data_IF_407499226146
#
_entry.id   IF_407499226146
#
_cell.length_a   1.000
_cell.length_b   1.000
_cell.length_c   1.000
_cell.angle_alpha   90.00
_cell.angle_beta   90.00
_cell.angle_gamma   90.00
#
_symmetry.space_group_name_H-M   'P 1'
#
loop_
_entity.id
_entity.type
_entity.pdbx_description
1 polymer ?
#
# COMPACT_ATOMS: atom_id res chain seq x y z
N UNK A 1 -15.11 3.93 2.43
CA UNK A 1 -14.69 2.56 1.43
C UNK A 1 -15.29 1.68 2.03
N UNK A 2 -15.51 0.67 1.80
CA UNK A 2 -15.41 -0.71 1.99
C UNK A 2 -14.29 -1.79 1.31
N UNK A 3 -13.90 -2.25 2.37
CA UNK A 3 -12.91 -3.82 2.39
C UNK A 3 -12.87 -3.88 1.49
N UNK A 4 -14.15 -5.05 0.76
CA UNK A 4 -14.27 -6.20 0.04
C UNK A 4 -14.20 -5.56 -1.75
N UNK A 5 -14.66 -3.80 -1.80
CA UNK A 5 -13.92 -2.89 -2.73
C UNK A 5 -12.59 -2.30 -2.82
N UNK A 6 -11.53 -2.24 -1.87
CA UNK A 6 -11.14 -1.00 -1.45
C UNK A 6 -9.72 -1.54 -2.75
N UNK A 7 -9.54 -2.86 -3.07
CA UNK A 7 -8.31 -3.11 -4.07
C UNK A 7 -9.00 -2.36 -5.38
N UNK A 8 -9.96 -2.87 -5.80
CA UNK A 8 -10.80 -2.54 -7.33
C UNK A 8 -10.62 -0.95 -7.14
N UNK A 9 -11.36 -0.17 -6.32
CA UNK A 9 -10.92 1.17 -6.31
C UNK A 9 -10.00 1.81 -6.47
N UNK A 10 -8.46 0.95 -5.64
CA UNK A 10 -7.24 1.48 -5.49
C UNK A 10 -6.68 1.47 -7.29
N UNK A 11 -6.93 0.43 -8.05
CA UNK A 11 -7.06 -0.29 -9.24
C UNK A 11 -7.72 0.78 -10.27
N UNK A 12 -8.77 1.21 -9.95
CA UNK A 12 -9.49 2.38 -10.83
C UNK A 12 -8.64 3.32 -10.66
N UNK A 13 -8.32 4.11 -9.66
CA UNK A 13 -7.42 5.23 -9.57
C UNK A 13 -6.08 5.10 -9.85
N UNK A 14 -5.61 3.72 -9.91
CA UNK A 14 -3.80 3.88 -10.32
C UNK A 14 -4.02 2.72 -11.36
N UNK A 15 -4.81 2.84 -12.48
CA UNK A 15 -4.45 1.80 -13.50
C UNK A 15 -3.35 1.16 -14.00
N UNK A 16 -2.22 1.74 -14.22
CA UNK A 16 -0.59 1.75 -14.60
C UNK A 16 -0.34 0.20 -13.53
N UNK A 17 -1.11 0.49 -12.49
CA UNK A 17 -0.01 -0.73 -11.13
C UNK A 17 -0.51 -1.89 -12.16
N UNK A 18 -2.20 -2.20 -12.67
CA UNK A 18 -2.88 -3.15 -13.07
C UNK A 18 -2.02 -4.60 -13.35
N UNK A 19 -1.16 -3.89 -14.42
CA UNK A 19 -0.73 -5.25 -15.10
C UNK A 19 0.38 -6.10 -14.81
N UNK A 20 1.68 -5.10 -13.40
CA UNK A 20 1.90 -5.25 -12.71
C UNK A 20 1.86 -6.25 -11.64
N UNK A 21 0.58 -5.84 -10.89
CA UNK A 21 -0.21 -6.69 -10.03
C UNK A 21 -0.38 -8.03 -10.42
N UNK A 22 -1.04 -7.63 -11.64
CA UNK A 22 -1.67 -9.42 -12.10
C UNK A 22 -0.11 -10.28 -12.45
N UNK A 23 0.84 -9.82 -12.56
CA UNK A 23 2.11 -10.32 -12.98
C UNK A 23 2.70 -10.96 -11.65
N UNK A 24 2.34 -9.71 -10.70
CA UNK A 24 3.15 -9.99 -9.06
C UNK A 24 2.04 -11.29 -8.77
N UNK A 25 0.58 -11.42 -8.83
CA UNK A 25 -0.54 -12.32 -8.13
C UNK A 25 0.25 -13.46 -9.01
N UNK A 26 0.45 -13.64 -9.51
CA UNK A 26 1.02 -15.02 -10.72
C UNK A 26 2.29 -15.64 -9.72
N UNK A 27 3.43 -14.40 -10.12
CA UNK A 27 4.53 -14.62 -9.27
C UNK A 27 4.11 -15.09 -7.70
N UNK A 28 3.48 -14.72 -6.91
CA UNK A 28 3.15 -15.00 -5.46
C UNK A 28 2.55 -16.06 -5.50
N UNK A 29 2.30 -16.96 -6.17
CA UNK A 29 0.83 -17.86 -6.32
C UNK A 29 -0.47 -17.47 -5.61
N UNK A 30 -0.82 -16.06 -5.63
CA UNK A 30 -2.11 -15.99 -5.34
C UNK A 30 -3.24 -15.31 -6.09
N UNK A 31 -4.55 -15.72 -5.46
CA UNK A 31 -5.66 -15.25 -6.67
C UNK A 31 -6.56 -14.75 -5.58
N UNK A 32 -8.15 -14.30 -6.27
CA UNK A 32 -9.00 -13.71 -5.68
C UNK A 32 -9.70 -14.95 -4.58
N UNK A 33 -9.10 -15.59 -4.48
CA UNK A 33 -9.85 -16.72 -3.10
C UNK A 33 -9.05 -16.43 -2.13
N UNK A 34 -8.02 -15.67 -2.17
CA UNK A 34 -7.30 -15.35 -1.03
C UNK A 34 -7.65 -14.63 -0.38
N UNK A 35 -7.79 -14.03 1.16
CA UNK A 35 -7.94 -12.88 1.97
C UNK A 35 -7.11 -12.02 1.52
N UNK A 36 -8.29 -10.42 1.76
CA UNK A 36 -7.63 -9.17 1.31
C UNK A 36 -6.00 -8.92 1.87
N UNK A 37 -5.86 -9.25 3.23
CA UNK A 37 -4.68 -8.71 3.57
C UNK A 37 -3.55 -9.59 3.16
N UNK A 38 -3.85 -11.15 2.77
CA UNK A 38 -2.65 -11.42 1.74
C UNK A 38 -2.59 -10.86 0.23
N UNK A 39 -3.60 -10.43 -0.52
CA UNK A 39 -3.65 -10.01 -1.95
C UNK A 39 -2.58 -8.99 -1.99
N UNK A 40 -2.99 -8.36 -0.78
CA UNK A 40 -2.46 -6.56 -0.31
C UNK A 40 -1.12 -6.89 -0.14
N UNK A 41 -0.57 -7.27 0.97
CA UNK A 41 0.67 -7.50 1.34
C UNK A 41 1.78 -8.46 0.14
N UNK A 42 0.96 -9.70 -0.62
CA UNK A 42 2.24 -9.94 -1.75
C UNK A 42 1.35 -10.11 -3.06
N UNK A 43 0.82 -9.53 -3.30
CA UNK A 43 0.73 -8.95 -4.63
C UNK A 43 0.76 -7.71 -4.89
N UNK A 44 0.05 -6.61 -4.28
CA UNK A 44 -0.16 -5.09 -4.76
C UNK A 44 1.11 -4.07 -3.66
N UNK A 45 1.58 -4.41 -2.66
CA UNK A 45 2.23 -3.59 -1.95
C UNK A 45 3.85 -3.79 -2.56
N UNK A 46 4.26 -4.90 -3.39
CA UNK A 46 5.82 -5.30 -3.80
C UNK A 46 5.85 -4.30 -5.01
N UNK A 47 4.64 -4.11 -5.53
CA UNK A 47 3.79 -3.03 -7.08
C UNK A 47 4.04 -1.73 -7.06
N UNK A 48 3.93 -1.23 -5.52
CA UNK A 48 4.35 -0.21 -4.89
C UNK A 48 5.40 0.04 -4.71
N UNK A 49 6.29 -0.90 -4.11
CA UNK A 49 7.36 -0.76 -3.46
C UNK A 49 8.92 0.04 -5.02
N UNK A 50 8.53 -1.43 -6.13
CA UNK A 50 9.01 -0.89 -7.31
C UNK A 50 8.51 0.63 -8.05
N UNK A 51 7.59 1.33 -7.38
CA UNK A 51 7.10 2.36 -8.01
C UNK A 51 8.31 3.46 -7.21
N UNK A 52 8.44 3.38 -6.05
CA UNK A 52 9.10 3.87 -4.95
C UNK A 52 10.85 3.91 -5.36
N UNK A 53 11.14 3.28 -5.60
CA UNK A 53 12.75 3.27 -6.13
C UNK A 53 13.02 3.95 -6.85
N UNK A 54 12.09 4.17 -8.11
CA UNK A 54 11.86 5.54 -9.16
C UNK A 54 11.50 6.07 -8.90
N UNK A 55 11.07 6.79 -7.79
CA UNK A 55 9.88 7.95 -7.09
C UNK A 55 9.75 8.97 -8.20
N UNK A 56 10.93 9.58 -8.70
CA UNK A 56 10.93 10.87 -10.00
C UNK A 56 10.82 10.57 -10.73
N UNK A 57 10.22 8.81 -11.51
CA UNK A 57 9.87 8.79 -13.00
C UNK A 57 8.27 8.39 -12.45
N UNK A 58 8.02 8.21 -11.33
CA UNK A 58 6.66 7.58 -10.99
C UNK A 58 6.14 8.31 -10.02
N UNK A 59 5.88 9.55 -9.88
CA UNK A 59 5.79 11.07 -8.47
C UNK A 59 4.34 11.14 -8.79
N UNK A 60 3.80 11.24 -10.46
CA UNK A 60 1.96 11.61 -10.28
C UNK A 60 1.07 9.82 -9.63
N UNK A 61 1.99 8.67 -10.10
CA UNK A 61 1.34 7.56 -9.76
C UNK A 61 1.44 7.47 -8.35
N UNK A 62 2.21 7.89 -7.39
CA UNK A 62 2.85 7.47 -6.16
C UNK A 62 1.87 8.87 -5.67
N UNK A 63 1.54 10.11 -6.00
CA UNK A 63 0.62 11.01 -5.59
C UNK A 63 -0.63 10.33 -5.30
N UNK A 64 -0.91 9.91 -6.65
CA UNK A 64 -2.29 8.79 -6.43
C UNK A 64 -2.13 7.78 -5.48
N UNK A 65 -1.26 6.91 -6.04
CA UNK A 65 -1.26 5.92 -4.31
C UNK A 65 -0.97 6.44 -3.11
N UNK A 66 -0.51 7.40 -2.93
CA UNK A 66 -0.32 7.68 -1.26
C UNK A 66 -1.74 8.57 -0.99
N UNK A 67 -2.30 9.60 -1.84
CA UNK A 67 -3.57 9.94 -1.73
C UNK A 67 -4.61 9.11 -1.32
N UNK A 68 -4.62 8.00 -1.70
CA UNK A 68 -5.63 7.06 -1.72
C UNK A 68 -5.44 5.84 -0.10
N UNK A 69 -4.13 6.08 0.11
CA UNK A 69 -3.75 5.38 1.31
C UNK A 69 -4.14 6.50 2.68
N UNK A 70 -4.34 7.71 2.07
CA UNK A 70 -5.23 8.77 3.35
C UNK A 70 -6.04 8.43 3.40
N UNK A 71 -7.32 8.21 2.19
CA UNK A 71 -8.09 8.07 2.20
C UNK A 71 -8.51 6.79 3.04
N UNK A 72 -7.26 5.57 3.28
CA UNK A 72 -7.85 4.45 3.75
C UNK A 72 -7.59 4.73 5.16
N UNK A 73 -6.65 5.54 5.21
CA UNK A 73 -5.95 6.23 7.29
C UNK A 73 -7.50 6.58 7.76
N UNK A 74 -8.45 7.33 6.70
CA UNK A 74 -9.56 7.93 7.45
C UNK A 74 -10.77 7.32 7.39
N UNK A 75 -10.88 5.99 6.86
CA UNK A 75 -12.11 5.08 6.39
C UNK A 75 -11.57 4.05 7.78
N UNK A 76 -13.31 3.34 7.68
CA UNK A 76 -13.69 2.39 8.86
C UNK A 76 -12.25 1.56 8.91
N UNK A 77 -12.67 0.95 10.60
CA UNK A 77 -11.73 0.09 11.10
C UNK A 77 -10.68 -1.22 10.50
N UNK A 78 -11.86 -1.47 9.91
CA UNK A 78 -11.28 -2.82 8.67
C UNK A 78 -10.52 -2.39 7.92
N UNK A 79 -10.79 -1.29 6.82
CA UNK A 79 -10.18 -0.73 5.60
C UNK A 79 -8.45 -0.19 6.66
N UNK A 80 -8.78 0.87 7.73
CA UNK A 80 -7.61 1.09 8.67
C UNK A 80 -6.67 -0.08 8.80
N UNK A 81 -7.18 -1.24 9.37
CA UNK A 81 -6.35 -2.11 9.63
C UNK A 81 -5.52 -2.84 8.03
N UNK A 82 -6.35 -3.21 7.10
CA UNK A 82 -5.83 -3.76 6.06
C UNK A 82 -4.70 -2.81 5.83
N UNK A 83 -4.68 -1.18 5.53
CA UNK A 83 -3.58 -0.53 5.33
C UNK A 83 -2.66 -0.53 6.71
N UNK A 84 -2.74 -0.64 7.79
CA UNK A 84 -1.88 -1.31 9.09
C UNK A 84 -0.71 -2.23 8.62
N UNK A 85 -1.79 -3.27 8.50
CA UNK A 85 -1.35 -4.56 8.58
C UNK A 85 -0.17 -5.23 7.52
N UNK A 86 -0.85 -4.79 6.23
CA UNK A 86 -0.43 -4.92 5.11
C UNK A 86 0.59 -4.10 3.47
N UNK A 87 -0.11 -3.45 4.02
CA UNK A 87 1.34 -1.83 3.50
C UNK A 87 1.99 -1.12 5.09
N UNK A 88 1.47 -0.48 5.43
CA UNK A 88 2.15 0.51 6.58
C UNK A 88 3.65 -0.90 6.77
N UNK A 89 3.38 -1.64 7.60
CA UNK A 89 4.11 -2.86 8.59
C UNK A 89 5.00 -3.38 6.91
N UNK A 90 4.47 -3.43 5.91
CA UNK A 90 5.62 -3.48 4.37
C UNK A 90 6.62 -2.69 4.31
N UNK A 91 5.96 -1.26 3.97
CA UNK A 91 6.92 -0.52 3.81
C UNK A 91 8.18 -0.19 4.91
N UNK A 92 7.86 -0.71 6.33
CA UNK A 92 8.75 -0.21 7.24
C UNK A 92 10.08 -1.61 7.04
N UNK A 93 9.99 -2.67 6.08
CA UNK A 93 10.64 -3.69 5.96
C UNK A 93 12.11 -3.47 5.58
N UNK A 94 12.01 -2.20 5.06
CA UNK A 94 13.22 -1.33 4.52
C UNK A 94 13.54 -0.14 4.78
N UNK A 95 14.46 0.15 4.90
CA UNK A 95 14.67 1.45 6.14
C UNK A 95 14.60 2.71 4.51
N UNK A 96 15.20 2.27 3.19
CA UNK A 96 15.16 3.90 2.42
C UNK A 96 13.61 3.66 2.07
N UNK A 97 13.10 2.67 1.79
CA UNK A 97 11.66 2.88 0.91
C UNK A 97 10.52 3.28 2.04
N UNK A 98 10.88 3.28 3.63
CA UNK A 98 10.14 3.53 4.53
C UNK A 98 10.29 5.23 4.45
N UNK A 99 11.91 5.93 4.26
CA UNK A 99 12.11 7.13 4.73
C UNK A 99 11.39 7.83 3.39
N UNK A 100 11.36 7.14 2.42
CA UNK A 100 11.16 7.83 1.09
C UNK A 100 9.27 8.26 1.07
N UNK A 101 8.79 6.82 1.59
CA UNK A 101 7.11 6.49 1.43
C UNK A 101 6.67 7.18 2.57
N UNK A 102 7.05 8.01 3.41
CA UNK A 102 7.18 9.11 4.94
C UNK A 102 6.96 10.30 4.45
N UNK A 103 7.81 10.90 3.19
CA UNK A 103 7.72 11.86 2.44
C UNK A 103 6.32 11.85 1.62
N UNK A 104 5.65 10.79 1.23
CA UNK A 104 4.81 10.74 0.66
C UNK A 104 3.43 10.71 1.46
N UNK A 105 3.59 10.70 2.45
CA UNK A 105 2.14 10.02 3.46
C UNK A 105 1.71 11.62 3.75
N UNK A 106 0.47 11.40 3.56
CA UNK A 106 -0.36 12.56 4.46
C UNK A 106 -0.46 12.91 6.08
N UNK A 107 -1.10 13.28 6.57
CA UNK A 107 -0.99 13.40 7.75
C UNK A 107 -1.44 12.16 8.79
N UNK A 108 -2.67 11.25 8.08
CA UNK A 108 -3.46 10.36 9.17
C UNK A 108 -2.92 9.13 8.68
N UNK A 109 -2.36 9.12 7.74
CA UNK A 109 -1.46 7.98 7.04
C UNK A 109 0.48 8.02 7.49
N UNK A 110 0.83 9.31 7.98
CA UNK A 110 2.02 9.37 8.67
C UNK A 110 1.96 8.64 10.53
N UNK A 111 1.22 9.38 10.71
CA UNK A 111 0.40 9.11 12.12
C UNK A 111 0.37 7.42 12.52
N UNK A 112 0.06 6.94 11.72
CA UNK A 112 -0.19 5.30 11.85
C UNK A 112 1.13 4.43 11.24
N UNK A 113 1.49 5.23 10.19
CA UNK A 113 3.35 4.74 10.01
C UNK A 113 4.02 4.96 11.19
N UNK A 114 4.44 5.79 11.78
CA UNK A 114 4.99 6.08 13.29
C UNK A 114 4.21 5.21 14.18
N UNK A 115 3.06 4.98 14.40
CA UNK A 115 2.88 4.20 15.59
C UNK A 115 3.23 2.67 14.90
N UNK A 116 3.13 2.00 13.70
CA UNK A 116 3.22 0.94 13.14
C UNK A 116 4.92 0.60 14.05
N UNK A 117 5.26 1.60 13.47
CA UNK A 117 7.03 1.51 13.57
C UNK A 117 7.49 1.63 14.85
N UNK A 118 6.90 2.39 15.83
CA UNK A 118 6.97 2.41 17.55
C UNK A 118 6.54 0.74 17.67
N UNK A 119 5.54 0.23 17.42
CA UNK A 119 5.00 -1.12 18.22
C UNK A 119 5.47 -1.59 17.70
N UNK A 120 6.35 -2.07 16.68
CA UNK A 120 7.52 -2.80 16.22
C UNK A 120 9.25 -2.96 16.65
N UNK A 121 9.53 -1.58 17.15
CA UNK A 121 10.36 -0.96 17.48
C UNK A 121 11.25 -0.99 16.37
N UNK A 122 11.50 -0.20 15.57
CA UNK A 122 12.29 0.20 14.18
C UNK A 122 11.88 1.68 13.94
#
# INVERSE_FOLDING_TARGET
MNKDNVLNNYLEIVPEVQERFKKQCKKSLIDDTDGAHVIWSLGLVPCVIELIKDNKKNESVLQRTFTFFEEMASSDEEVRELLLYSVLEKLGDDKETLNISMTLMGENTLKLSQQVENFLGR
#
